data_IF_376224510844
#
_entry.id   IF_376224510844
#
_cell.length_a   1.000
_cell.length_b   1.000
_cell.length_c   1.000
_cell.angle_alpha   90.00
_cell.angle_beta   90.00
_cell.angle_gamma   90.00
#
_symmetry.space_group_name_H-M   'P 1'
#
loop_
_entity.id
_entity.type
_entity.pdbx_description
1 polymer ?
#
# COMPACT_ATOMS: atom_id res chain seq x y z
N UNK A 1 -8.16 7.95 7.21
CA UNK A 1 -8.60 6.82 7.54
C UNK A 1 -9.67 7.08 9.14
N UNK A 2 -9.31 7.54 9.88
CA UNK A 2 -10.08 7.57 10.99
C UNK A 2 -11.14 8.77 10.94
N UNK A 3 -10.78 9.70 10.76
CA UNK A 3 -12.06 10.63 10.57
C UNK A 3 -13.14 10.08 9.51
N UNK A 4 -12.77 9.47 8.66
CA UNK A 4 -13.67 8.53 7.69
C UNK A 4 -14.77 7.48 8.33
N UNK A 5 -14.01 6.73 9.07
CA UNK A 5 -15.05 5.61 10.17
C UNK A 5 -15.72 6.33 10.67
N UNK A 6 -15.20 7.73 11.67
CA UNK A 6 -15.99 8.41 12.65
C UNK A 6 -17.18 9.40 11.99
N UNK A 7 -16.61 9.86 11.11
CA UNK A 7 -18.06 10.82 10.01
C UNK A 7 -18.97 9.85 9.20
N UNK A 8 -18.97 8.24 9.24
CA UNK A 8 -19.74 7.44 8.01
C UNK A 8 -19.53 7.61 6.71
N UNK A 9 -18.28 7.27 6.39
CA UNK A 9 -17.54 7.89 4.83
C UNK A 9 -16.86 6.23 4.54
N UNK A 10 -17.47 5.80 3.34
CA UNK A 10 -16.94 4.45 3.20
C UNK A 10 -16.07 4.81 1.97
N UNK A 11 -14.77 4.05 1.43
CA UNK A 11 -14.45 4.05 0.16
C UNK A 11 -15.09 4.11 -1.06
N UNK A 12 -14.53 5.41 -1.96
CA UNK A 12 -15.29 5.00 -3.16
C UNK A 12 -14.96 4.61 -4.41
N UNK A 13 -13.27 4.53 -4.02
CA UNK A 13 -11.83 3.72 -4.78
C UNK A 13 -11.78 2.77 -4.00
N UNK A 14 -11.01 1.37 -4.72
CA UNK A 14 -10.18 0.66 -3.99
C UNK A 14 -8.96 0.87 -3.50
N UNK A 15 -9.55 0.79 -1.96
CA UNK A 15 -7.80 1.00 -1.30
C UNK A 15 -7.13 0.17 -0.43
N UNK A 16 -6.12 0.56 -0.29
CA UNK A 16 -5.32 -0.67 -0.50
C UNK A 16 -3.58 -0.02 0.78
N UNK A 17 -3.40 -0.92 1.44
CA UNK A 17 -2.25 -0.57 2.40
C UNK A 17 -1.04 -0.81 2.34
N UNK A 18 0.22 -0.66 1.72
CA UNK A 18 1.50 -1.96 1.67
C UNK A 18 2.63 -1.03 3.17
N UNK A 19 2.53 -2.35 4.08
CA UNK A 19 3.47 -1.71 5.41
C UNK A 19 4.70 -1.78 4.64
N UNK A 20 5.50 -1.28 4.86
CA UNK A 20 7.13 -0.72 4.40
C UNK A 20 8.03 -2.39 4.96
N UNK A 21 7.81 -2.45 6.12
CA UNK A 21 8.80 -3.92 6.41
C UNK A 21 7.38 -4.38 7.92
N UNK A 22 8.13 -5.76 8.42
CA UNK A 22 7.26 -6.35 9.00
C UNK A 22 7.60 -6.02 10.72
N UNK A 23 8.81 -4.62 11.33
CA UNK A 23 8.38 -4.23 12.23
C UNK A 23 7.16 -3.00 11.97
N UNK A 24 6.96 -2.98 11.12
CA UNK A 24 6.04 -1.32 10.67
C UNK A 24 4.43 -1.67 11.02
N UNK A 25 4.78 -2.58 10.15
CA UNK A 25 3.68 -3.74 9.99
C UNK A 25 2.89 -3.89 11.59
N UNK A 26 3.43 -5.17 12.03
CA UNK A 26 3.49 -5.45 13.89
C UNK A 26 3.07 -3.81 14.62
N UNK A 27 4.27 -2.98 14.22
CA UNK A 27 3.79 -2.17 15.43
C UNK A 27 2.56 -1.23 15.10
N UNK A 28 2.11 -1.15 14.02
CA UNK A 28 1.06 -0.35 13.10
C UNK A 28 -0.03 -0.94 13.91
N UNK A 29 -0.11 -2.50 13.70
CA UNK A 29 -1.12 -3.18 14.56
C UNK A 29 -1.61 -3.23 15.78
N UNK A 30 -0.25 -3.53 16.47
CA UNK A 30 -0.10 -3.55 17.94
C UNK A 30 -1.42 -2.08 18.32
N UNK A 31 -0.73 -1.21 17.97
CA UNK A 31 -0.95 0.45 17.99
C UNK A 31 -2.29 1.04 17.24
N UNK A 32 -3.43 -0.30 16.64
CA UNK A 32 -4.89 -0.21 16.04
C UNK A 32 -4.55 0.98 14.96
N UNK A 33 -3.76 0.78 14.52
CA UNK A 33 -3.24 1.67 12.57
C UNK A 33 -4.05 1.19 11.86
N UNK A 34 -3.91 -0.74 11.57
CA UNK A 34 -3.95 -1.17 10.39
C UNK A 34 -6.02 -1.55 10.46
N UNK A 35 -5.88 -1.25 11.84
CA UNK A 35 -7.88 -1.45 11.80
C UNK A 35 -8.51 -0.68 11.33
N UNK A 36 -8.04 0.71 11.53
CA UNK A 36 -8.91 2.12 10.83
C UNK A 36 -9.11 1.62 9.44
N UNK A 37 -8.23 1.34 8.80
CA UNK A 37 -7.84 0.89 7.07
C UNK A 37 -9.40 -0.30 6.90
N UNK A 38 -8.83 -1.55 7.89
CA UNK A 38 -9.76 -2.31 7.29
C UNK A 38 -11.31 -2.05 7.86
N UNK A 39 -11.55 -1.02 8.57
CA UNK A 39 -12.72 -0.66 9.06
C UNK A 39 -13.46 0.07 7.39
N UNK A 40 -12.77 0.97 6.81
CA UNK A 40 -13.01 1.29 5.75
C UNK A 40 -12.72 0.19 4.55
N UNK A 41 -12.66 -1.36 4.80
CA UNK A 41 -12.30 -1.96 3.57
C UNK A 41 -11.17 -2.07 2.99
N UNK A 42 -10.28 -1.42 3.77
CA UNK A 42 -9.05 -1.27 2.87
C UNK A 42 -7.93 -2.63 2.93
N UNK A 43 -7.59 -3.39 1.66
CA UNK A 43 -6.60 -4.25 1.48
C UNK A 43 -5.42 -4.12 1.99
N UNK A 44 -4.79 -4.87 3.10
CA UNK A 44 -3.77 -4.75 3.71
C UNK A 44 -2.51 -5.93 2.96
N UNK A 45 -1.79 -5.38 1.93
CA UNK A 45 -1.01 -5.69 1.37
C UNK A 45 0.11 -6.37 2.11
N UNK A 46 1.05 -7.62 1.98
CA UNK A 46 2.14 -8.02 2.24
C UNK A 46 3.22 -7.28 2.24
N UNK A 47 3.88 -7.01 2.69
CA UNK A 47 5.58 -5.88 3.49
C UNK A 47 6.29 -6.20 2.12
N UNK A 48 5.96 -6.13 0.81
CA UNK A 48 6.80 -6.42 0.00
C UNK A 48 6.49 -5.47 -1.32
N UNK A 49 7.50 -5.07 -2.03
CA UNK A 49 7.13 -4.26 -3.23
C UNK A 49 6.00 -4.41 -3.74
N UNK A 50 5.60 -5.37 -4.45
CA UNK A 50 4.01 -5.32 -4.71
C UNK A 50 4.21 -4.50 -5.88
N UNK A 51 2.75 -3.90 -5.95
CA UNK A 51 2.20 -3.17 -6.90
C UNK A 51 3.06 -1.94 -7.82
N UNK A 52 4.16 -1.60 -6.93
CA UNK A 52 4.95 -0.51 -7.02
C UNK A 52 5.95 -1.09 -8.05
N UNK A 53 6.18 -2.21 -8.03
CA UNK A 53 6.99 -2.95 -9.60
C UNK A 53 6.30 -3.46 -10.03
N UNK A 54 5.17 -3.80 -10.05
CA UNK A 54 4.52 -4.47 -11.28
C UNK A 54 3.67 -5.67 -10.83
N UNK A 55 4.23 -6.38 -9.58
CA UNK A 55 3.95 -7.70 -8.74
C UNK A 55 2.58 -7.49 -8.35
N UNK A 56 1.63 -7.12 -9.29
CA UNK A 56 -0.15 -7.08 -8.87
C UNK A 56 -1.20 -7.34 -9.66
N UNK A 57 -1.23 -9.18 -9.70
CA UNK A 57 -2.49 -9.57 -9.96
C UNK A 57 -3.71 -8.67 -10.24
N UNK A 58 -3.90 -7.16 -10.74
CA UNK A 58 -5.03 -6.22 -10.58
C UNK A 58 -6.20 -7.15 -11.54
N UNK A 59 -7.09 -7.41 -10.63
CA UNK A 59 -8.35 -7.31 -11.86
C UNK A 59 -8.87 -6.81 -12.89
N UNK A 60 -8.82 -7.18 -13.88
CA UNK A 60 -9.06 -6.72 -15.36
C UNK A 60 -8.37 -5.90 -15.88
N UNK A 61 -6.90 -5.86 -15.12
CA UNK A 61 -6.08 -4.75 -15.98
C UNK A 61 -5.52 -5.54 -17.21
N UNK A 62 -5.51 -7.21 -17.66
CA UNK A 62 -5.31 -7.48 -19.13
C UNK A 62 -6.50 -6.87 -19.95
N UNK A 63 -8.08 -6.91 -19.53
CA UNK A 63 -8.75 -5.72 -20.63
C UNK A 63 -7.88 -4.58 -21.41
N UNK A 64 -7.13 -4.08 -20.33
CA UNK A 64 -6.13 -2.80 -20.74
C UNK A 64 -7.21 -1.61 -20.78
N UNK A 65 -8.36 -1.74 -20.02
CA UNK A 65 -9.53 -0.22 -20.32
C UNK A 65 -8.72 0.74 -19.57
N UNK A 66 -9.09 2.22 -20.23
CA UNK A 66 -8.47 3.23 -19.61
C UNK A 66 -9.32 3.53 -17.89
N UNK A 67 -8.34 3.86 -17.44
CA UNK A 67 -9.02 3.94 -16.11
C UNK A 67 -7.92 4.76 -14.86
N UNK A 68 -8.22 5.17 -13.70
CA UNK A 68 -6.44 6.00 -13.28
C UNK A 68 -6.40 5.54 -11.71
N UNK A 69 -5.55 4.92 -11.33
CA UNK A 69 -4.77 5.03 -10.51
C UNK A 69 -3.61 6.23 -9.47
N UNK A 70 -4.11 6.51 -8.35
CA UNK A 70 -3.38 7.37 -7.36
C UNK A 70 -2.60 6.26 -6.07
N UNK A 71 -1.30 6.48 -5.93
CA UNK A 71 -0.47 5.93 -4.67
C UNK A 71 0.73 6.83 -4.31
N UNK A 72 0.93 6.31 -3.22
CA UNK A 72 2.02 7.28 -2.69
C UNK A 72 3.13 6.29 -2.86
N UNK A 73 3.73 5.68 -4.19
CA UNK A 73 5.29 5.27 -4.77
C UNK A 73 5.72 6.56 -5.27
N UNK A 74 6.35 5.94 -6.04
CA UNK A 74 7.25 7.34 -6.44
C UNK A 74 7.63 7.22 -7.89
N UNK A 75 7.33 6.50 -9.21
CA UNK A 75 7.63 5.79 -10.40
C UNK A 75 5.94 5.56 -10.97
N UNK A 76 5.80 5.75 -11.88
CA UNK A 76 4.19 5.94 -12.73
C UNK A 76 4.25 5.53 -14.43
N UNK A 77 5.19 5.39 -14.33
CA UNK A 77 5.75 5.12 -16.49
C UNK A 77 4.28 4.28 -16.42
N UNK A 78 4.20 4.20 -17.96
CA UNK A 78 3.01 2.97 -18.28
C UNK A 78 3.31 1.88 -18.15
N UNK A 79 2.31 0.65 -17.98
CA UNK A 79 2.72 -0.34 -17.62
C UNK A 79 3.03 -0.53 -16.25
N UNK A 80 3.75 0.29 -15.19
CA UNK A 80 4.21 -0.14 -14.29
C UNK A 80 3.91 -0.95 -12.89
N UNK A 81 2.10 -0.85 -12.85
CA UNK A 81 1.74 -1.06 -11.86
C UNK A 81 0.97 -2.13 -11.47
N UNK A 82 0.57 -2.25 -12.75
CA UNK A 82 -0.31 -3.84 -12.99
C UNK A 82 -0.64 -4.14 -14.63
N UNK A 83 0.58 -3.94 -15.49
CA UNK A 83 1.05 -3.91 -16.51
C UNK A 83 -0.14 -3.82 -17.99
N UNK A 84 -0.71 -2.53 -17.80
CA UNK A 84 -2.08 -2.29 -18.46
C UNK A 84 -1.40 -0.88 -18.86
N UNK A 85 -1.30 -0.60 -20.41
CA UNK A 85 -0.63 0.71 -21.10
C UNK A 85 -1.21 1.94 -20.72
N UNK A 86 -2.96 1.39 -20.59
CA UNK A 86 -3.89 2.63 -20.66
C UNK A 86 -4.46 2.86 -18.92
N UNK A 87 -3.84 2.30 -18.15
CA UNK A 87 -3.67 2.89 -16.36
C UNK A 87 -2.84 4.23 -16.65
N UNK A 88 -3.90 5.06 -16.32
CA UNK A 88 -3.38 6.90 -16.13
C UNK A 88 -3.02 6.65 -14.17
N UNK A 89 -1.47 6.52 -14.00
CA UNK A 89 -1.26 6.58 -12.75
C UNK A 89 -0.54 7.72 -12.46
N UNK A 90 -1.18 8.22 -10.79
CA UNK A 90 -0.75 9.70 -10.39
C UNK A 90 0.19 9.70 -8.83
N UNK A 91 0.82 10.05 -8.93
CA UNK A 91 1.87 10.20 -7.49
C UNK A 91 1.26 11.06 -6.59
N UNK A 92 1.41 10.82 -5.23
CA UNK A 92 1.03 11.86 -4.33
C UNK A 92 1.13 11.34 -2.80
N UNK A 93 1.03 12.36 -1.87
CA UNK A 93 1.48 11.77 -0.81
C UNK A 93 0.10 10.86 -0.07
N UNK A 94 0.61 10.16 0.43
CA UNK A 94 -0.24 8.77 1.42
C UNK A 94 -1.49 9.54 1.85
N UNK A 95 -1.33 10.62 2.32
CA UNK A 95 -2.92 11.19 3.41
C UNK A 95 -3.42 11.64 1.89
N UNK A 96 -2.97 12.72 0.60
CA UNK A 96 -3.99 12.60 -0.35
C UNK A 96 -4.42 11.45 -1.15
N UNK A 97 -3.78 10.22 -0.78
CA UNK A 97 -4.23 9.12 -1.56
C UNK A 97 -5.60 8.10 -0.66
N UNK A 98 -5.54 8.83 0.56
CA UNK A 98 -6.40 8.44 1.20
C UNK A 98 -8.09 9.35 0.83
N UNK A 99 -7.42 10.50 0.85
CA UNK A 99 -8.49 11.75 0.70
C UNK A 99 -8.68 11.08 -0.66
N UNK A 100 -8.02 10.78 -1.61
CA UNK A 100 -8.92 10.51 -3.05
C UNK A 100 -9.66 9.02 -3.03
N UNK A 101 -9.19 7.87 -2.58
CA UNK A 101 -9.85 6.79 -1.97
C UNK A 101 -10.83 7.03 -1.67
N UNK A 102 -11.38 7.50 -0.68
CA UNK A 102 -12.31 8.29 -0.03
C UNK A 102 -13.75 8.41 -0.58
N UNK A 103 -12.76 10.07 -1.41
CA UNK A 103 -13.78 10.83 -2.86
C UNK A 103 -14.24 10.24 -3.92
N UNK A 104 -13.31 9.06 -4.19
CA UNK A 104 -13.50 8.66 -5.56
C UNK A 104 -13.23 9.36 -6.89
N UNK A 105 -12.45 10.75 -6.76
CA UNK A 105 -12.54 11.76 -7.65
C UNK A 105 -11.23 11.64 -7.22
N UNK A 106 -10.11 12.08 -8.54
CA UNK A 106 -8.88 12.85 -8.33
C UNK A 106 -9.10 14.62 -8.29
N UNK A 107 -10.34 15.32 -8.61
CA UNK A 107 -10.38 16.65 -8.52
C UNK A 107 -11.03 17.13 -6.97
N UNK A 108 -10.77 16.04 -6.44
CA UNK A 108 -11.33 16.40 -4.96
C UNK A 108 -9.91 17.51 -4.33
N UNK A 109 -10.28 18.37 -3.44
CA UNK A 109 -9.60 19.36 -2.71
C UNK A 109 -10.05 19.06 -1.04
N UNK A 110 -9.21 18.23 -0.48
CA UNK A 110 -9.48 17.86 0.73
C UNK A 110 -9.54 19.51 1.77
N UNK A 111 -8.87 20.45 1.10
CA UNK A 111 -8.91 21.71 2.05
C UNK A 111 -10.57 22.40 1.85
N UNK A 112 -10.80 22.45 0.42
CA UNK A 112 -12.39 23.23 0.48
C UNK A 112 -13.18 22.34 0.27
N UNK A 113 -13.28 20.72 -0.64
CA UNK A 113 -14.60 20.55 -0.78
C UNK A 113 -15.11 19.32 0.09
N UNK A 114 -16.35 19.26 0.32
CA UNK A 114 -16.76 18.52 1.31
C UNK A 114 -17.05 17.03 0.37
N UNK A 115 -17.97 16.17 1.42
CA UNK A 115 -18.37 14.86 1.13
C UNK A 115 -19.86 15.01 2.14
N UNK A 116 -20.42 14.00 1.18
CA UNK A 116 -21.97 13.01 1.77
C UNK A 116 -21.95 11.88 2.13
N UNK A 117 -21.81 11.95 3.47
CA UNK A 117 -21.24 11.03 4.75
C UNK A 117 -22.72 9.67 3.99
N UNK A 118 -22.57 8.34 4.83
CA UNK A 118 -23.78 7.26 4.53
C UNK A 118 -25.43 7.74 5.12
N UNK A 119 -25.12 8.66 6.25
CA UNK A 119 -26.70 9.28 6.50
C UNK A 119 -27.07 10.77 5.54
N UNK A 120 -26.31 11.03 4.57
CA UNK A 120 -26.86 11.76 3.92
C UNK A 120 -26.75 13.35 4.08
N UNK A 121 -25.06 13.99 5.37
CA UNK A 121 -25.06 15.00 5.61
C UNK A 121 -23.48 15.14 5.08
N UNK A 122 -23.68 16.76 4.83
CA UNK A 122 -22.41 17.19 4.74
C UNK A 122 -21.49 17.29 5.36
N UNK A 123 -20.64 16.72 4.91
CA UNK A 123 -18.85 17.00 6.34
C UNK A 123 -17.74 16.75 5.21
N UNK A 124 -16.62 17.28 6.19
CA UNK A 124 -15.21 17.80 5.46
C UNK A 124 -14.78 17.33 6.30
N UNK A 125 -13.15 16.70 5.37
CA UNK A 125 -11.99 16.45 5.94
C UNK A 125 -11.26 17.87 6.76
N UNK A 126 -10.68 16.92 7.86
CA UNK A 126 -9.55 18.02 9.12
C UNK A 126 -8.43 17.98 8.07
N UNK A 127 -7.54 18.80 8.53
CA UNK A 127 -6.11 18.40 7.98
C UNK A 127 -5.65 17.42 9.30
N UNK A 128 -5.10 16.29 8.44
CA UNK A 128 -4.34 15.06 9.38
C UNK A 128 -3.36 15.41 10.73
N UNK A 129 -3.62 14.69 11.28
CA UNK A 129 -2.69 14.40 12.07
C UNK A 129 -1.61 13.18 12.43
N UNK A 130 -0.60 13.33 13.03
CA UNK A 130 0.17 12.29 13.21
C UNK A 130 1.18 12.04 14.12
N UNK A 131 1.35 11.03 14.92
CA UNK A 131 2.39 11.03 15.48
C UNK A 131 4.04 10.22 14.75
N UNK A 132 4.76 11.20 14.95
CA UNK A 132 6.37 10.61 14.07
C UNK A 132 6.76 9.56 14.36
N UNK A 133 6.95 9.13 15.86
CA UNK A 133 7.19 7.69 16.10
C UNK A 133 6.46 7.24 17.22
N UNK A 134 6.43 5.79 17.16
CA UNK A 134 5.17 5.27 17.65
C UNK A 134 5.99 5.39 19.66
N UNK A 135 5.15 6.01 20.63
CA UNK A 135 4.85 6.49 21.91
C UNK A 135 5.37 5.12 22.54
N UNK A 136 4.96 4.01 22.60
CA UNK A 136 5.53 2.65 22.88
C UNK A 136 7.01 2.21 22.37
N UNK A 137 7.70 2.85 21.22
CA UNK A 137 8.30 2.45 20.65
C UNK A 137 7.55 0.97 19.70
N UNK A 138 9.18 1.03 18.46
CA UNK A 138 8.87 -0.23 17.54
C UNK A 138 8.75 -1.43 18.28
N UNK A 139 8.30 -2.44 17.03
CA UNK A 139 8.00 -3.67 18.09
C UNK A 139 7.33 -4.78 16.86
N UNK A 140 8.25 -5.60 17.09
CA UNK A 140 8.20 -7.83 16.17
C UNK A 140 8.41 -8.74 16.48
N UNK A 141 7.82 -9.44 16.19
CA UNK A 141 7.63 -10.71 16.98
C UNK A 141 9.36 -11.68 16.14
N UNK A 142 9.25 -11.40 14.87
CA UNK A 142 10.39 -12.28 14.06
C UNK A 142 10.16 -11.37 12.99
N UNK A 143 11.86 -10.68 12.65
CA UNK A 143 11.93 -9.50 11.74
C UNK A 143 12.29 -10.44 10.45
N UNK A 144 12.52 -11.87 10.78
CA UNK A 144 12.76 -12.69 8.95
C UNK A 144 14.53 -12.78 9.24
N UNK A 145 15.25 -12.09 9.67
CA UNK A 145 16.76 -11.88 9.72
C UNK A 145 17.38 -13.63 10.10
N UNK A 146 18.12 -14.58 9.26
CA UNK A 146 18.66 -15.17 9.18
C UNK A 146 20.14 -15.05 9.03
N UNK A 147 21.16 -14.87 10.28
CA UNK A 147 22.13 -14.84 10.53
C UNK A 147 23.33 -15.52 9.77
N UNK A 148 24.30 -15.09 9.11
CA UNK A 148 25.00 -16.08 8.02
C UNK A 148 25.60 -17.20 9.46
N UNK A 149 25.85 -18.54 9.43
CA UNK A 149 26.81 -19.49 9.83
C UNK A 149 28.16 -18.93 10.32
N UNK A 150 28.45 -18.98 11.78
CA UNK A 150 30.07 -18.66 11.87
C UNK A 150 31.04 -19.40 11.33
N UNK A 151 30.87 -20.84 10.60
CA UNK A 151 31.42 -21.60 9.93
C UNK A 151 31.00 -21.69 8.65
N UNK A 152 31.15 -21.17 7.74
CA UNK A 152 30.28 -21.64 6.27
C UNK A 152 31.37 -22.53 5.36
N UNK A 153 32.14 -23.25 6.02
CA UNK A 153 33.03 -24.27 5.11
C UNK A 153 32.23 -25.41 4.02
N UNK A 154 31.37 -25.55 5.12
CA UNK A 154 30.48 -26.99 4.66
C UNK A 154 29.48 -26.33 3.49
N UNK A 155 29.35 -25.43 3.93
CA UNK A 155 27.83 -24.59 2.89
C UNK A 155 27.92 -24.56 1.16
N UNK A 156 26.83 -25.13 0.46
CA UNK A 156 27.31 -25.47 -0.86
C UNK A 156 26.29 -24.77 -1.61
N UNK A 157 26.34 -23.78 -2.00
CA UNK A 157 25.24 -22.93 -3.02
C UNK A 157 25.37 -23.71 -4.49
N UNK A 158 24.45 -24.23 -4.60
CA UNK A 158 23.98 -25.38 -5.71
C UNK A 158 23.30 -24.92 -6.86
N UNK A 159 23.68 -24.30 -8.30
CA UNK A 159 22.54 -23.97 -9.03
C UNK A 159 22.48 -25.30 -9.93
N UNK A 160 21.44 -25.71 -10.36
CA UNK A 160 20.75 -27.02 -11.18
C UNK A 160 21.32 -26.22 -12.50
N UNK A 161 21.57 -27.32 -13.40
CA UNK A 161 21.77 -27.38 -14.38
C UNK A 161 20.39 -27.28 -15.59
N UNK A 162 19.54 -27.58 -15.25
CA UNK A 162 18.49 -26.97 -15.88
C UNK A 162 17.66 -26.38 -15.16
N UNK A 163 17.72 -25.19 -14.44
CA UNK A 163 17.01 -24.07 -13.70
C UNK A 163 16.77 -23.36 -15.13
N UNK A 164 15.33 -23.21 -14.69
CA UNK A 164 14.45 -22.13 -15.64
C UNK A 164 14.67 -20.90 -14.95
N UNK A 165 15.44 -20.62 -13.73
CA UNK A 165 15.54 -19.24 -12.62
C UNK A 165 16.75 -19.36 -12.87
N UNK A 166 17.68 -19.77 -12.31
CA UNK A 166 19.04 -18.97 -12.16
C UNK A 166 19.98 -19.90 -12.82
N UNK A 167 20.92 -19.07 -12.86
CA UNK A 167 22.57 -19.33 -14.10
C UNK A 167 23.93 -18.83 -13.90
N UNK A 168 24.76 -19.51 -14.05
CA UNK A 168 26.26 -19.22 -14.03
C UNK A 168 26.27 -18.39 -14.76
N UNK A 169 26.96 -17.11 -14.56
CA UNK A 169 28.10 -16.41 -15.25
C UNK A 169 29.21 -16.48 -16.13
N UNK A 170 29.18 -16.51 -17.21
CA UNK A 170 30.51 -16.78 -17.47
C UNK A 170 31.33 -16.07 -18.60
#
# INVERSE_FOLDING_TARGET
>A
AKQAVAKNLKTKAEFGINPGSEQVRFTAERDGLLSIFEDLNAKIFTNACGPCIGQWAREGADKQEPNSIIHSFNRNFSKRADGNPNTHAFVASPEMVAAVAISGRLDFNPITDSLINELGEEVRLDPPQGIELPPKGFDVEDNGYLAPEEDSSAVQVIVKPDSERLQLLT
#
